data_IF_425014688031
#
_entry.id   IF_425014688031
#
_cell.length_a   1.000
_cell.length_b   1.000
_cell.length_c   1.000
_cell.angle_alpha   90.00
_cell.angle_beta   90.00
_cell.angle_gamma   90.00
#
_symmetry.space_group_name_H-M   'P 1'
#
loop_
_entity.id
_entity.type
_entity.pdbx_description
1 polymer ?
#
# COMPACT_ATOMS: atom_id res chain seq x y z
N UNK A 1 8.15 8.35 -32.44
CA UNK A 1 7.57 8.44 -31.35
C UNK A 1 7.65 9.93 -31.08
N UNK A 2 6.60 10.40 -30.32
CA UNK A 2 6.57 11.88 -29.71
C UNK A 2 7.41 12.53 -28.78
N UNK A 3 8.80 12.77 -28.95
CA UNK A 3 10.15 13.28 -28.28
C UNK A 3 9.58 14.03 -27.13
N UNK A 4 10.00 13.49 -25.66
CA UNK A 4 9.60 14.45 -24.45
C UNK A 4 10.57 15.70 -24.19
N UNK A 5 9.86 16.42 -24.98
CA UNK A 5 10.40 18.03 -24.67
C UNK A 5 10.56 18.87 -23.12
N UNK A 6 9.84 17.87 -22.46
CA UNK A 6 9.91 18.97 -21.23
C UNK A 6 10.77 18.31 -20.23
N UNK A 7 11.50 17.04 -20.29
CA UNK A 7 12.91 16.73 -19.93
C UNK A 7 14.21 16.43 -20.45
N UNK A 8 15.07 15.98 -19.15
CA UNK A 8 16.49 16.22 -20.04
C UNK A 8 16.58 15.10 -21.07
N UNK A 9 17.15 15.22 -22.14
CA UNK A 9 17.15 14.67 -23.58
C UNK A 9 18.26 13.26 -22.96
N UNK A 10 17.76 12.22 -22.50
CA UNK A 10 18.55 10.86 -22.47
C UNK A 10 18.77 10.11 -23.50
N UNK A 11 19.53 8.51 -23.31
CA UNK A 11 19.08 7.62 -24.50
C UNK A 11 17.89 7.42 -24.90
N UNK A 12 17.85 7.13 -26.02
CA UNK A 12 16.51 6.14 -26.43
C UNK A 12 16.33 5.40 -26.00
N UNK A 13 16.80 4.35 -25.74
CA UNK A 13 16.84 3.00 -24.63
C UNK A 13 17.78 2.81 -23.84
N UNK A 14 17.36 2.25 -22.58
CA UNK A 14 18.44 1.69 -21.21
C UNK A 14 17.93 0.47 -21.18
N UNK A 15 18.83 -0.21 -20.63
CA UNK A 15 19.23 -1.62 -20.34
C UNK A 15 19.58 -1.98 -19.25
N UNK A 16 18.92 -2.30 -18.62
CA UNK A 16 19.45 -2.86 -17.45
C UNK A 16 20.38 -3.96 -17.36
N UNK A 17 21.65 -3.71 -16.59
CA UNK A 17 23.06 -4.88 -16.31
C UNK A 17 22.55 -6.26 -16.03
N UNK A 18 21.16 -6.19 -15.45
CA UNK A 18 21.04 -7.71 -14.83
C UNK A 18 20.63 -8.83 -16.21
N UNK A 19 20.54 -8.29 -17.25
CA UNK A 19 19.81 -9.05 -18.39
C UNK A 19 21.42 -9.97 -19.08
N UNK A 20 22.54 -8.80 -18.75
CA UNK A 20 23.74 -9.69 -18.86
C UNK A 20 24.66 -9.96 -17.92
N UNK A 21 24.34 -10.44 -16.56
CA UNK A 21 24.78 -11.60 -15.74
C UNK A 21 24.21 -12.72 -15.93
N UNK A 22 25.30 -13.25 -16.27
CA UNK A 22 25.12 -14.79 -16.80
C UNK A 22 25.05 -15.80 -15.32
N UNK A 23 23.25 -15.15 -15.24
CA UNK A 23 22.63 -16.80 -14.49
C UNK A 23 22.83 -17.97 -15.17
N UNK A 24 23.06 -18.89 -14.59
CA UNK A 24 22.67 -20.27 -15.32
C UNK A 24 21.40 -20.78 -15.31
N UNK A 25 20.88 -20.91 -16.40
CA UNK A 25 19.58 -21.53 -16.66
C UNK A 25 19.34 -22.33 -15.48
N UNK A 26 18.36 -21.77 -14.51
CA UNK A 26 17.97 -22.55 -12.95
C UNK A 26 17.06 -23.53 -13.46
N UNK A 27 17.13 -24.46 -13.09
CA UNK A 27 15.81 -25.87 -12.93
C UNK A 27 14.71 -25.28 -11.86
N UNK A 28 13.50 -25.24 -12.15
CA UNK A 28 12.16 -25.15 -11.66
C UNK A 28 12.80 -25.39 -10.06
N UNK A 29 13.32 -26.63 -10.07
CA UNK A 29 13.48 -27.55 -8.53
C UNK A 29 14.27 -26.48 -7.91
N UNK A 30 15.74 -26.55 -8.56
CA UNK A 30 16.34 -25.06 -7.87
C UNK A 30 16.21 -23.92 -7.60
N UNK A 31 15.32 -23.33 -8.60
CA UNK A 31 14.03 -22.25 -7.94
C UNK A 31 13.71 -22.14 -6.72
N UNK A 32 12.85 -23.47 -6.68
CA UNK A 32 11.87 -23.67 -5.34
C UNK A 32 12.83 -23.65 -4.16
N UNK A 33 14.49 -24.46 -4.27
CA UNK A 33 14.94 -24.91 -3.49
C UNK A 33 16.29 -23.25 -2.72
N UNK A 34 15.58 -22.22 -3.76
CA UNK A 34 16.00 -21.21 -2.90
C UNK A 34 14.83 -20.46 -2.61
N UNK A 35 13.77 -20.34 -2.85
CA UNK A 35 12.42 -19.77 -1.89
C UNK A 35 11.99 -20.52 -1.14
N UNK A 36 12.40 -21.93 -1.07
CA UNK A 36 11.85 -22.73 -0.23
C UNK A 36 13.11 -23.67 0.53
N UNK A 37 13.51 -23.93 1.85
CA UNK A 37 14.60 -24.36 2.39
C UNK A 37 13.89 -25.53 2.81
N UNK A 38 15.35 -26.50 2.23
CA UNK A 38 14.97 -27.82 2.93
C UNK A 38 14.05 -28.55 4.07
N UNK A 39 14.15 -27.44 5.34
CA UNK A 39 13.43 -27.31 6.41
C UNK A 39 11.87 -26.78 6.39
N UNK A 40 11.17 -26.34 4.93
CA UNK A 40 10.24 -26.05 5.46
C UNK A 40 9.65 -24.81 5.36
N UNK A 41 11.06 -23.66 5.69
CA UNK A 41 11.23 -22.47 5.82
C UNK A 41 11.75 -22.05 4.12
N UNK A 42 10.74 -20.61 4.35
CA UNK A 42 11.59 -19.81 3.76
C UNK A 42 12.77 -19.19 3.35
N UNK A 43 13.70 -18.66 2.58
CA UNK A 43 14.81 -18.05 2.65
C UNK A 43 14.92 -17.41 3.59
N UNK A 44 14.17 -16.25 4.04
CA UNK A 44 14.39 -15.00 4.96
C UNK A 44 13.94 -16.09 6.28
N UNK A 45 13.54 -17.65 6.58
CA UNK A 45 13.56 -18.38 7.86
C UNK A 45 11.81 -18.29 8.24
N UNK A 46 11.29 -17.44 7.44
CA UNK A 46 9.60 -17.08 8.20
C UNK A 46 8.96 -18.61 7.26
N UNK A 47 7.74 -18.85 8.21
CA UNK A 47 6.93 -19.95 7.62
C UNK A 47 6.11 -19.60 6.84
N UNK A 48 5.36 -20.79 6.45
CA UNK A 48 4.60 -20.11 5.07
C UNK A 48 3.31 -19.21 5.46
N UNK A 49 2.73 -18.88 6.79
CA UNK A 49 1.70 -18.67 7.27
C UNK A 49 2.11 -17.10 7.97
N UNK A 50 3.44 -16.94 7.76
CA UNK A 50 4.18 -15.78 8.73
C UNK A 50 4.25 -14.71 8.02
N UNK A 51 3.47 -13.48 8.21
CA UNK A 51 3.49 -12.01 7.63
C UNK A 51 4.66 -11.37 7.75
N UNK A 52 5.38 -10.39 7.37
CA UNK A 52 6.88 -9.66 7.34
C UNK A 52 6.93 -8.83 8.51
N UNK A 53 7.82 -8.62 8.88
CA UNK A 53 7.83 -7.34 10.48
C UNK A 53 7.28 -5.98 9.82
N UNK A 54 5.96 -5.36 10.31
CA UNK A 54 4.92 -4.04 9.57
C UNK A 54 5.56 -3.20 10.35
N UNK A 55 6.04 -1.96 9.85
CA UNK A 55 6.45 -0.61 10.91
C UNK A 55 5.43 0.52 10.12
N UNK A 56 4.98 1.00 11.20
CA UNK A 56 3.89 1.89 10.49
C UNK A 56 3.88 3.14 11.71
N UNK A 57 3.98 4.63 10.18
CA UNK A 57 3.61 5.95 10.88
C UNK A 57 3.01 6.50 10.31
N UNK A 58 1.75 7.35 10.93
CA UNK A 58 1.38 8.38 10.55
C UNK A 58 1.74 9.85 10.60
N UNK A 59 1.45 11.10 9.80
CA UNK A 59 1.55 12.38 9.98
C UNK A 59 3.33 12.12 9.11
N UNK A 60 4.01 11.79 8.11
CA UNK A 60 5.08 11.54 7.93
C UNK A 60 5.72 13.07 7.03
N UNK A 61 4.19 13.68 5.96
CA UNK A 61 4.70 14.63 5.20
C UNK A 61 3.92 16.02 5.82
N UNK A 62 4.51 16.95 6.15
CA UNK A 62 3.86 18.38 6.32
C UNK A 62 3.25 19.33 5.48
N UNK A 63 3.20 18.74 3.64
CA UNK A 63 2.66 19.39 2.90
C UNK A 63 1.51 18.37 2.78
N UNK A 64 1.06 17.07 3.09
CA UNK A 64 -0.14 16.96 2.48
C UNK A 64 -1.12 16.85 3.90
N UNK A 65 -2.66 17.02 3.66
CA UNK A 65 -3.31 16.81 4.54
C UNK A 65 -3.41 15.87 5.77
N UNK A 66 -3.40 14.68 5.22
CA UNK A 66 -2.84 12.94 5.90
C UNK A 66 -1.83 12.71 5.40
N UNK A 67 -0.60 11.62 5.93
CA UNK A 67 -0.03 10.66 4.94
C UNK A 67 0.19 10.07 5.92
N UNK A 68 0.90 9.15 5.37
CA UNK A 68 1.44 7.47 5.92
C UNK A 68 2.38 7.06 5.57
N UNK A 69 3.49 5.95 6.08
CA UNK A 69 4.54 5.72 5.99
C UNK A 69 4.63 4.44 5.83
N UNK A 70 4.78 3.30 5.51
CA UNK A 70 4.50 1.82 6.07
C UNK A 70 5.90 1.08 5.44
N UNK A 71 6.58 0.22 6.06
CA UNK A 71 7.30 -0.71 5.41
C UNK A 71 7.15 -2.37 6.02
N UNK A 72 6.84 -2.61 4.88
CA UNK A 72 6.63 -4.75 5.25
C UNK A 72 7.76 -5.11 4.67
N UNK A 73 8.60 -5.25 5.13
CA UNK A 73 10.21 -5.84 5.16
C UNK A 73 10.44 -4.67 4.59
N UNK A 74 11.34 -5.31 3.34
CA UNK A 74 11.97 -4.11 2.23
C UNK A 74 10.93 -3.23 1.58
N UNK A 75 9.67 -3.68 1.50
CA UNK A 75 8.90 -3.06 0.61
C UNK A 75 8.40 -1.54 1.99
N UNK A 76 8.38 -0.22 0.83
CA UNK A 76 8.60 0.63 1.83
C UNK A 76 7.74 1.89 0.78
N UNK A 77 6.68 2.19 1.17
CA UNK A 77 5.17 2.58 0.85
C UNK A 77 5.29 4.44 1.44
N UNK A 78 5.13 5.29 0.85
CA UNK A 78 4.71 6.81 1.57
C UNK A 78 3.07 6.61 0.79
N UNK A 79 2.37 7.14 1.67
CA UNK A 79 0.66 7.58 0.72
C UNK A 79 0.60 8.98 1.03
N UNK A 80 0.43 9.66 0.54
CA UNK A 80 -0.16 11.15 0.94
C UNK A 80 -1.94 11.87 0.76
N UNK A 81 -2.53 12.14 1.68
CA UNK A 81 -4.04 12.11 1.26
C UNK A 81 -4.19 14.15 1.43
N UNK A 82 -5.06 14.34 0.42
CA UNK A 82 -5.19 15.87 0.09
C UNK A 82 -6.43 16.12 0.52
N UNK A 83 -6.69 17.27 0.96
CA UNK A 83 -8.36 17.57 1.41
C UNK A 83 -9.47 17.64 -0.09
N UNK A 84 -10.70 17.66 0.53
CA UNK A 84 -11.57 17.34 -0.82
C UNK A 84 -11.46 18.81 -1.47
N UNK A 85 -10.65 18.89 -2.98
CA UNK A 85 -10.65 19.79 -3.65
C UNK A 85 -12.11 19.65 -4.78
N UNK A 86 -12.09 20.93 -5.50
CA UNK A 86 -13.31 21.13 -6.67
C UNK A 86 -12.37 20.31 -7.98
N UNK A 87 -13.13 19.29 -9.00
CA UNK A 87 -13.21 19.46 -9.86
C UNK A 87 -12.32 20.09 -11.06
N UNK A 88 -11.87 20.06 -11.44
CA UNK A 88 -11.26 21.05 -12.49
C UNK A 88 -12.56 20.96 -14.10
N UNK A 89 -13.18 21.60 -14.50
CA UNK A 89 -13.96 21.42 -15.74
C UNK A 89 -14.64 20.25 -15.86
N UNK A 90 -15.13 20.30 -14.96
CA UNK A 90 -16.84 19.37 -14.34
C UNK A 90 -17.63 19.66 -14.10
N UNK A 91 -18.39 20.32 -14.63
CA UNK A 91 -20.12 21.01 -14.88
C UNK A 91 -20.76 20.01 -14.44
N UNK A 92 -20.61 18.65 -13.95
CA UNK A 92 -21.86 17.86 -13.94
C UNK A 92 -21.51 17.75 -12.53
N UNK A 93 -22.84 18.16 -11.65
CA UNK A 93 -23.26 17.45 -10.86
C UNK A 93 -23.69 15.97 -10.20
N UNK A 94 -22.37 15.75 -9.04
CA UNK A 94 -22.76 14.52 -8.63
C UNK A 94 -22.80 14.00 -7.20
N UNK A 95 -24.28 13.29 -6.71
CA UNK A 95 -24.32 13.68 -6.01
C UNK A 95 -23.30 12.94 -4.88
N UNK A 96 -22.59 11.92 -5.24
CA UNK A 96 -21.08 11.17 -4.59
C UNK A 96 -19.89 12.07 -4.62
N UNK A 97 -19.08 12.61 -3.89
CA UNK A 97 -17.82 12.93 -4.19
C UNK A 97 -16.96 11.79 -4.60
N UNK A 98 -15.79 11.82 -5.41
CA UNK A 98 -14.80 11.35 -6.20
C UNK A 98 -13.36 11.37 -5.11
N UNK A 99 -13.45 9.91 -5.72
CA UNK A 99 -11.91 9.35 -4.99
C UNK A 99 -10.62 9.49 -6.10
N UNK A 100 -9.33 10.20 -6.46
CA UNK A 100 -8.64 10.39 -6.95
C UNK A 100 -7.11 9.42 -6.74
N UNK A 101 -6.83 8.24 -7.03
CA UNK A 101 -6.18 7.72 -6.61
C UNK A 101 -4.78 7.19 -7.70
N UNK A 102 -3.60 7.51 -7.18
CA UNK A 102 -2.72 7.84 -8.20
C UNK A 102 -1.54 6.53 -7.03
N UNK A 103 -1.44 5.57 -8.13
CA UNK A 103 -0.01 4.94 -7.68
C UNK A 103 0.63 5.15 -8.52
N UNK A 104 1.91 4.79 -7.91
CA UNK A 104 3.86 4.88 -8.83
C UNK A 104 4.64 4.25 -7.84
N UNK A 105 5.38 4.11 -9.08
CA UNK A 105 6.48 3.38 -8.72
C UNK A 105 7.77 4.66 -8.68
N UNK A 106 8.59 5.22 -7.54
CA UNK A 106 9.62 5.57 -7.56
C UNK A 106 10.92 4.95 -9.02
N UNK A 107 11.34 5.53 -10.16
CA UNK A 107 12.02 5.52 -10.51
C UNK A 107 13.21 4.02 -10.42
N UNK A 108 13.57 4.31 -9.35
CA UNK A 108 14.72 3.48 -8.50
C UNK A 108 13.98 2.30 -7.34
N UNK A 109 12.82 2.32 -7.40
CA UNK A 109 12.46 1.26 -6.33
C UNK A 109 12.62 -0.18 -6.95
N UNK A 110 12.93 -0.17 -8.25
CA UNK A 110 12.71 -1.68 -8.69
C UNK A 110 14.01 -2.02 -9.35
N UNK A 111 14.72 -3.49 -9.30
CA UNK A 111 15.90 -3.86 -9.86
C UNK A 111 16.00 -3.15 -11.39
N UNK A 112 14.85 -2.79 -12.06
CA UNK A 112 14.47 -1.98 -13.41
C UNK A 112 14.00 -1.16 -13.26
N UNK A 113 15.09 -0.36 -13.48
CA UNK A 113 14.51 1.52 -13.65
C UNK A 113 13.13 1.62 -14.60
N UNK A 114 12.41 2.37 -13.38
CA UNK A 114 10.93 2.69 -14.31
C UNK A 114 11.01 3.65 -15.37
N UNK A 115 10.51 4.07 -16.00
CA UNK A 115 9.85 5.61 -16.90
C UNK A 115 9.57 6.25 -15.92
N UNK A 116 9.34 7.72 -15.77
CA UNK A 116 8.63 8.84 -15.50
C UNK A 116 7.31 8.80 -15.76
N UNK A 117 6.86 8.61 -17.02
CA UNK A 117 5.13 8.43 -17.57
C UNK A 117 4.95 6.84 -16.80
N UNK A 118 3.53 7.28 -16.82
CA UNK A 118 2.98 5.91 -15.86
C UNK A 118 2.89 4.73 -16.86
N UNK A 119 3.61 3.58 -15.97
CA UNK A 119 3.07 2.41 -17.21
C UNK A 119 1.65 2.09 -16.87
N UNK A 120 1.23 0.81 -18.18
CA UNK A 120 0.23 0.44 -17.79
C UNK A 120 -0.34 -0.22 -16.39
N UNK A 121 0.64 -0.74 -15.57
CA UNK A 121 0.96 -1.63 -14.73
C UNK A 121 0.31 -0.61 -13.62
N UNK A 122 0.80 0.53 -13.52
CA UNK A 122 0.68 1.29 -12.60
C UNK A 122 -0.90 1.96 -12.95
N UNK A 123 -0.83 2.45 -13.92
CA UNK A 123 -2.66 3.05 -14.02
C UNK A 123 -3.04 1.73 -13.50
N UNK A 124 -3.66 0.48 -13.73
CA UNK A 124 -4.28 -0.94 -13.17
C UNK A 124 -4.34 -0.74 -11.73
N UNK A 125 -2.62 -0.67 -11.16
CA UNK A 125 -2.79 -0.59 -10.08
C UNK A 125 -3.70 0.68 -8.85
N UNK A 126 -3.46 1.84 -9.91
CA UNK A 126 -4.47 3.12 -9.37
C UNK A 126 -5.73 2.71 -9.53
N UNK A 127 -6.51 2.02 -10.54
CA UNK A 127 -7.64 1.95 -10.30
C UNK A 127 -8.23 0.51 -9.09
N UNK A 128 -6.85 -0.39 -8.96
CA UNK A 128 -7.66 -1.30 -7.67
C UNK A 128 -7.47 -1.00 -6.20
N UNK A 129 -6.54 0.48 -6.13
CA UNK A 129 -6.30 1.35 -4.92
C UNK A 129 -7.22 2.08 -4.85
N UNK A 130 -8.19 2.80 -5.93
CA UNK A 130 -9.28 3.34 -6.09
C UNK A 130 -10.65 2.45 -5.52
N UNK A 131 -10.47 1.69 -6.10
CA UNK A 131 -11.49 0.42 -5.71
C UNK A 131 -12.10 -0.15 -4.38
N UNK A 132 -10.77 -0.10 -3.78
CA UNK A 132 -10.06 -0.38 -2.75
C UNK A 132 -10.89 0.32 -1.39
N UNK A 133 -10.20 1.52 -1.66
CA UNK A 133 -11.03 2.80 -0.96
C UNK A 133 -12.29 3.45 -0.89
N UNK A 134 -12.89 3.61 -2.32
CA UNK A 134 -13.89 3.82 -2.35
C UNK A 134 -15.09 3.50 -1.56
N UNK A 135 -15.62 2.40 -0.73
CA UNK A 135 -16.61 1.91 -0.41
C UNK A 135 -16.31 1.90 1.57
N UNK A 136 -15.08 2.79 1.21
CA UNK A 136 -14.81 3.07 2.65
C UNK A 136 -15.27 4.06 3.12
N UNK A 137 -14.64 4.85 2.42
CA UNK A 137 -14.83 6.42 2.52
C UNK A 137 -16.19 6.82 1.83
N UNK A 138 -16.80 8.03 3.23
CA UNK A 138 -17.99 8.35 3.25
C UNK A 138 -18.39 9.41 1.98
N UNK A 139 -18.36 9.05 0.71
CA UNK A 139 -18.41 10.11 -0.21
C UNK A 139 -19.91 10.77 -0.40
N UNK A 140 -20.48 10.66 0.16
CA UNK A 140 -21.96 11.52 0.12
C UNK A 140 -21.61 12.87 1.51
N UNK A 141 -20.86 12.88 1.90
CA UNK A 141 -20.29 14.14 2.89
C UNK A 141 -19.53 15.36 1.96
N UNK A 142 -19.14 15.08 0.93
CA UNK A 142 -18.95 15.88 0.16
C UNK A 142 -19.10 15.91 -1.43
N UNK A 143 -20.33 16.14 -1.72
CA UNK A 143 -20.95 15.88 -2.87
C UNK A 143 -19.61 16.95 -3.91
N UNK A 144 -19.33 16.92 -5.22
CA UNK A 144 -18.87 17.58 -6.78
C UNK A 144 -17.15 17.82 -5.68
N UNK A 145 -17.31 17.14 -4.87
CA UNK A 145 -15.35 17.50 -3.93
C UNK A 145 -14.77 16.10 -4.71
N UNK A 146 -13.38 16.33 -4.89
CA UNK A 146 -12.17 14.93 -4.99
C UNK A 146 -11.53 14.88 -4.28
N UNK A 147 -11.23 13.71 -3.55
CA UNK A 147 -9.83 13.51 -2.75
C UNK A 147 -8.99 12.87 -3.35
N UNK A 148 -7.72 13.38 -3.40
CA UNK A 148 -6.87 13.21 -4.09
C UNK A 148 -5.96 11.77 -2.87
N UNK A 149 -5.40 10.82 -3.18
CA UNK A 149 -4.70 9.89 -2.91
C UNK A 149 -3.42 9.63 -3.35
N UNK A 150 -2.20 9.91 -3.24
CA UNK A 150 -0.79 9.38 -3.71
C UNK A 150 0.11 8.50 -3.13
N UNK A 151 -0.19 7.58 -3.81
CA UNK A 151 0.76 6.20 -3.08
C UNK A 151 2.40 6.35 -4.08
N UNK A 152 3.16 6.26 -3.70
CA UNK A 152 4.27 6.09 -3.99
C UNK A 152 5.58 5.27 -3.34
N UNK A 153 5.87 4.48 -4.32
CA UNK A 153 6.55 3.05 -3.86
C UNK A 153 7.90 3.38 -3.74
N UNK A 154 8.31 3.44 -2.69
CA UNK A 154 9.92 3.79 -2.37
C UNK A 154 11.48 2.77 -3.06
N UNK A 155 10.59 1.23 -2.36
CA UNK A 155 11.15 0.13 -2.71
C UNK A 155 10.44 -0.76 -2.50
N UNK A 156 10.15 -1.74 -3.77
CA UNK A 156 9.39 -2.44 -3.87
C UNK A 156 10.09 -4.10 -3.86
N UNK A 157 10.02 -4.97 -2.92
CA UNK A 157 10.18 -6.10 -2.53
C UNK A 157 8.94 -7.37 -2.53
N UNK A 158 8.08 -7.14 -2.92
CA UNK A 158 6.36 -7.98 -3.23
C UNK A 158 5.47 -6.92 -2.35
N UNK A 159 4.28 -7.54 -2.85
CA UNK A 159 3.03 -6.73 -1.89
C UNK A 159 2.66 -5.92 -1.92
N UNK A 160 3.44 -4.62 -3.23
CA UNK A 160 3.09 -3.73 -2.70
C UNK A 160 2.00 -2.84 -2.88
N UNK A 161 0.87 -3.63 -3.74
CA UNK A 161 -0.22 -2.88 -3.73
C UNK A 161 -0.87 -2.92 -2.27
N UNK A 162 -0.58 -3.99 -1.92
CA UNK A 162 -1.32 -4.39 -0.48
C UNK A 162 -0.79 -3.54 0.91
N UNK A 163 1.07 -3.30 0.73
CA UNK A 163 1.10 -2.06 1.51
C UNK A 163 0.18 -0.70 1.23
N UNK A 164 0.61 -0.50 0.14
CA UNK A 164 -0.19 1.12 -0.63
C UNK A 164 -1.49 1.33 -0.18
N UNK A 165 -2.37 -0.01 -0.03
CA UNK A 165 -3.89 0.27 0.40
C UNK A 165 -3.89 0.36 1.68
N UNK A 166 -3.24 -0.52 2.25
CA UNK A 166 -3.03 -0.24 3.81
C UNK A 166 -2.58 1.45 4.48
N UNK A 167 -1.40 1.80 3.78
CA UNK A 167 -0.74 2.68 3.95
C UNK A 167 -1.96 3.95 3.53
N UNK A 168 -2.48 4.24 2.29
CA UNK A 168 -3.40 5.37 1.66
C UNK A 168 -4.66 5.25 3.01
N UNK A 169 -5.60 3.86 3.03
CA UNK A 169 -6.11 4.51 4.34
C UNK A 169 -5.88 4.74 5.43
N UNK A 170 -4.85 4.68 6.20
CA UNK A 170 -4.15 5.16 7.10
C UNK A 170 -4.10 6.84 6.66
N UNK A 171 -3.65 7.08 5.69
CA UNK A 171 -3.08 8.53 5.45
C UNK A 171 -4.57 8.98 5.35
N UNK A 172 -5.50 8.68 4.55
CA UNK A 172 -6.91 8.52 4.59
C UNK A 172 -7.81 9.23 6.22
N UNK A 173 -7.49 8.40 7.09
CA UNK A 173 -7.82 8.50 8.59
C UNK A 173 -6.79 9.74 9.32
N UNK A 174 -5.08 9.50 8.53
CA UNK A 174 -4.84 11.08 9.51
C UNK A 174 -5.44 12.18 8.72
N UNK A 175 -5.81 12.38 7.49
CA UNK A 175 -6.18 13.37 7.30
C UNK A 175 -7.86 14.21 7.62
N UNK A 176 -8.50 12.83 8.48
CA UNK A 176 -9.52 13.58 9.11
C UNK A 176 -10.38 13.35 7.81
N UNK A 177 -10.45 12.61 6.77
CA UNK A 177 -11.41 12.54 5.92
C UNK A 177 -12.42 11.55 6.79
N UNK A 178 -13.91 11.57 6.49
CA UNK A 178 -15.00 10.93 6.99
C UNK A 178 -14.85 9.57 6.39
N UNK A 179 -14.54 8.11 6.92
CA UNK A 179 -14.21 6.94 6.49
C UNK A 179 -15.57 6.30 7.36
N UNK A 180 -15.92 4.76 6.85
CA UNK A 180 -16.61 4.00 7.58
C UNK A 180 -15.80 2.47 8.54
N UNK A 181 -14.61 2.32 7.80
CA UNK A 181 -13.52 1.66 8.69
C UNK A 181 -12.61 1.97 7.61
N UNK A 182 -11.62 1.33 8.38
CA UNK A 182 -10.11 1.15 7.89
C UNK A 182 -9.63 0.11 7.32
N UNK A 183 -9.38 0.21 5.76
CA UNK A 183 -9.12 -0.62 4.89
C UNK A 183 -7.60 -1.20 5.08
N UNK A 184 -7.14 -2.91 5.33
CA UNK A 184 -6.28 -3.36 5.50
C UNK A 184 -6.47 -4.54 4.14
N UNK A 185 -5.17 -4.48 3.75
CA UNK A 185 -4.51 -5.22 2.50
C UNK A 185 -3.55 -6.50 3.03
N UNK A 186 -3.88 -7.77 2.31
CA UNK A 186 -2.62 -8.14 2.10
C UNK A 186 -2.30 -9.30 1.19
N UNK A 187 -1.64 -9.65 0.59
CA UNK A 187 -1.15 -10.84 -0.57
C UNK A 187 -0.88 -12.26 -0.29
N UNK A 188 -1.64 -13.00 -1.22
CA UNK A 188 -0.95 -14.51 -0.25
C UNK A 188 -0.67 -15.11 -2.42
N UNK A 189 0.54 -15.45 -2.13
CA UNK A 189 1.10 -16.42 -3.37
C UNK A 189 0.56 -17.72 -3.54
N UNK A 190 0.74 -17.92 -4.80
CA UNK A 190 0.42 -19.45 -4.40
C UNK A 190 1.15 -20.46 -5.61
N UNK A 191 1.73 -21.40 -5.28
CA UNK A 191 2.41 -22.28 -6.09
C UNK A 191 2.35 -23.79 -5.43
N UNK A 192 1.42 -23.87 -6.79
CA UNK A 192 1.10 -25.77 -6.20
C UNK A 192 0.59 -26.24 -4.96
N UNK A 193 0.87 -26.52 -4.10
CA UNK A 193 0.56 -26.62 -2.56
C UNK A 193 1.52 -25.67 -1.59
N UNK A 194 2.00 -25.21 -2.06
CA UNK A 194 2.78 -23.87 -1.41
C UNK A 194 1.84 -22.73 -1.36
N UNK A 195 1.74 -22.06 0.26
CA UNK A 195 0.95 -20.92 0.49
C UNK A 195 1.88 -19.84 0.64
N UNK A 196 2.32 -19.25 0.44
CA UNK A 196 3.11 -17.88 0.82
C UNK A 196 2.17 -16.75 1.30
N UNK A 197 2.07 -16.32 2.92
CA UNK A 197 0.99 -15.21 2.84
C UNK A 197 2.07 -14.08 2.81
N UNK A 198 1.99 -12.87 2.57
CA UNK A 198 3.18 -11.65 1.88
C UNK A 198 4.33 -11.90 1.63
N UNK A 199 4.46 -12.28 0.37
CA UNK A 199 5.18 -12.89 -0.57
C UNK A 199 6.44 -11.26 -0.78
N UNK A 200 6.96 -12.16 -0.66
CA UNK A 200 8.86 -11.55 -1.51
C UNK A 200 8.50 -11.14 -2.95
N UNK A 201 9.72 -10.08 -3.38
CA UNK A 201 9.77 -10.40 -5.10
C UNK A 201 10.06 -11.08 -5.71
N UNK A 202 11.01 -12.04 -5.31
CA UNK A 202 11.49 -13.30 -5.84
C UNK A 202 10.68 -14.38 -5.42
N UNK A 203 9.28 -14.66 -4.20
CA UNK A 203 8.27 -15.22 -4.04
C UNK A 203 7.20 -14.83 -4.96
N UNK A 204 6.94 -13.73 -5.50
CA UNK A 204 5.82 -13.76 -6.13
C UNK A 204 6.36 -13.96 -7.59
N UNK A 205 7.27 -13.54 -7.97
CA UNK A 205 7.99 -14.03 -9.31
C UNK A 205 8.10 -15.50 -9.38
N UNK A 206 8.10 -16.32 -8.62
CA UNK A 206 7.83 -17.89 -8.52
C UNK A 206 6.64 -18.19 -8.84
N UNK A 207 5.61 -17.69 -7.94
CA UNK A 207 4.22 -17.78 -8.03
C UNK A 207 3.25 -17.36 -9.23
N UNK A 208 4.30 -16.94 -10.33
CA UNK A 208 3.83 -15.94 -11.79
C UNK A 208 4.24 -17.58 -12.76
N UNK A 209 4.94 -18.43 -12.26
CA UNK A 209 5.37 -19.84 -13.48
C UNK A 209 4.14 -20.86 -12.61
N UNK A 210 4.37 -21.47 -13.69
CA UNK A 210 3.75 -22.77 -13.78
C UNK A 210 3.98 -23.98 -13.11
N UNK A 211 3.67 -23.97 -12.50
CA UNK A 211 4.24 -25.43 -11.43
C UNK A 211 4.28 -26.93 -12.25
N UNK A 212 5.70 -27.42 -12.43
CA UNK A 212 5.92 -28.75 -12.62
C UNK A 212 4.75 -30.12 -12.35
N UNK A 213 3.54 -30.24 -11.85
CA UNK A 213 2.79 -31.57 -11.24
C UNK A 213 1.53 -31.17 -11.52
N UNK A 214 0.69 -32.26 -11.15
CA UNK A 214 -1.02 -32.27 -10.88
C UNK A 214 -1.87 -30.95 -10.68
N UNK A 215 -1.21 -30.32 -9.56
CA UNK A 215 -1.48 -28.73 -9.14
C UNK A 215 -0.96 -28.25 -9.90
N UNK A 216 -1.97 -27.55 -10.68
CA UNK A 216 -1.64 -26.09 -11.76
C UNK A 216 -2.12 -24.76 -10.98
N UNK A 217 -2.81 -25.14 -9.58
CA UNK A 217 -2.57 -23.88 -8.44
C UNK A 217 -1.50 -22.86 -8.72
N UNK A 218 -1.47 -21.87 -9.25
CA UNK A 218 -0.29 -20.86 -9.26
C UNK A 218 -0.49 -19.16 -9.34
N UNK A 219 -0.42 -18.33 -8.66
CA UNK A 219 -0.35 -16.94 -8.81
C UNK A 219 -0.75 -16.08 -7.54
N UNK A 220 -1.38 -14.83 -7.98
CA UNK A 220 -1.23 -13.90 -6.66
C UNK A 220 -2.52 -13.42 -6.26
N UNK A 221 -2.98 -13.56 -5.15
CA UNK A 221 -4.42 -13.08 -4.32
C UNK A 221 -3.99 -11.84 -3.52
N UNK A 222 -4.64 -10.67 -4.01
CA UNK A 222 -4.38 -9.55 -3.34
C UNK A 222 -5.99 -9.05 -2.57
N UNK A 223 -5.94 -8.96 -1.19
CA UNK A 223 -7.02 -8.98 -0.98
C UNK A 223 -7.05 -8.13 -0.20
N UNK A 224 -8.38 -6.55 -0.34
CA UNK A 224 -8.75 -5.93 0.62
C UNK A 224 -10.06 -5.86 1.38
N UNK A 225 -9.47 -5.62 2.90
CA UNK A 225 -10.95 -6.22 3.77
C UNK A 225 -10.80 -4.82 4.79
N UNK A 226 -12.10 -4.52 4.81
CA UNK A 226 -12.64 -3.95 5.87
C UNK A 226 -13.08 -4.34 7.06
N UNK A 227 -12.59 -4.35 8.46
CA UNK A 227 -12.60 -5.14 9.28
C UNK A 227 -13.11 -5.20 10.26
N UNK A 228 -14.22 -4.00 10.20
CA UNK A 228 -15.25 -3.71 11.36
C UNK A 228 -16.40 -3.81 10.35
N UNK A 229 -16.38 -3.84 9.39
CA UNK A 229 -17.77 -4.34 8.75
C UNK A 229 -18.01 -5.38 8.28
N UNK A 230 -16.46 -6.25 8.31
CA UNK A 230 -16.27 -7.46 7.68
C UNK A 230 -16.21 -7.66 6.44
N UNK A 231 -16.14 -6.78 5.36
CA UNK A 231 -16.57 -6.65 4.30
C UNK A 231 -15.24 -6.70 3.18
N UNK A 232 -15.23 -7.72 2.40
CA UNK A 232 -13.97 -7.63 1.22
C UNK A 232 -14.29 -6.65 0.13
N UNK A 233 -13.45 -5.24 0.25
CA UNK A 233 -13.47 -4.41 -0.53
C UNK A 233 -13.19 -4.32 -1.90
N UNK A 234 -11.99 -4.87 -2.04
CA UNK A 234 -11.35 -5.44 -3.40
C UNK A 234 -11.04 -6.45 -3.16
N UNK A 235 -10.89 -7.66 -4.32
CA UNK A 235 -10.17 -8.47 -4.65
C UNK A 235 -9.39 -8.96 -5.83
N UNK A 236 -8.00 -8.76 -6.02
CA UNK A 236 -7.14 -8.89 -7.13
C UNK A 236 -6.76 -10.40 -7.47
N UNK A 237 -7.43 -10.77 -8.28
CA UNK A 237 -7.00 -12.73 -8.54
C UNK A 237 -6.16 -12.03 -10.16
N UNK A 238 -4.64 -13.13 -9.91
CA UNK A 238 -3.41 -13.12 -11.07
C UNK A 238 -3.27 -14.48 -11.29
N UNK A 239 -3.30 -15.33 -12.08
CA UNK A 239 -2.85 -16.46 -12.51
C UNK A 239 -4.26 -17.61 -12.17
N UNK A 240 -4.12 -19.06 -12.35
CA UNK A 240 -5.09 -19.99 -12.21
C UNK A 240 -4.96 -20.41 -11.15
N UNK A 241 -6.33 -20.33 -10.40
CA UNK A 241 -6.43 -21.14 -9.22
C UNK A 241 -8.17 -21.54 -9.26
N UNK A 242 -8.25 -22.86 -8.84
CA UNK A 242 -9.11 -23.21 -8.50
C UNK A 242 -10.41 -22.57 -7.50
N UNK A 243 -11.61 -22.91 -7.95
CA UNK A 243 -12.46 -21.57 -7.02
C UNK A 243 -12.89 -22.01 -5.58
N UNK A 244 -12.29 -23.39 -5.19
CA UNK A 244 -12.82 -24.06 -3.66
C UNK A 244 -11.36 -22.97 -3.22
N UNK A 245 -10.60 -23.57 -3.83
CA UNK A 245 -9.36 -22.69 -3.54
C UNK A 245 -8.96 -21.06 -3.11
N UNK A 246 -10.07 -20.57 -3.95
CA UNK A 246 -9.53 -19.13 -3.82
C UNK A 246 -10.76 -18.93 -2.60
N UNK A 247 -11.55 -19.32 -2.28
CA UNK A 247 -13.05 -19.28 -1.14
C UNK A 247 -12.05 -19.31 0.40
N UNK A 248 -11.22 -20.66 0.69
CA UNK A 248 -10.24 -20.66 1.22
C UNK A 248 -9.76 -19.71 1.89
N UNK A 249 -8.80 -19.61 0.66
CA UNK A 249 -7.56 -18.24 0.42
C UNK A 249 -7.99 -17.08 1.30
N UNK A 250 -8.98 -16.60 0.37
CA UNK A 250 -9.61 -15.20 0.77
C UNK A 250 -10.13 -15.50 2.35
N UNK A 251 -10.59 -16.55 3.21
CA UNK A 251 -10.70 -16.16 4.31
C UNK A 251 -9.52 -16.66 5.56
N UNK A 252 -8.68 -17.21 4.34
CA UNK A 252 -7.32 -17.36 5.26
C UNK A 252 -6.56 -15.51 4.68
N UNK A 253 -6.90 -14.79 4.20
CA UNK A 253 -6.56 -13.52 4.42
C UNK A 253 -6.99 -12.85 4.57
N UNK A 254 -8.61 -12.84 5.23
CA UNK A 254 -9.62 -11.86 5.94
C UNK A 254 -8.88 -12.18 7.42
N UNK A 255 -8.63 -13.24 8.02
CA UNK A 255 -8.57 -13.27 9.29
C UNK A 255 -6.94 -12.83 9.51
N UNK A 256 -6.14 -12.55 8.78
CA UNK A 256 -4.85 -11.82 8.62
C UNK A 256 -4.92 -10.63 8.50
N UNK A 257 -6.18 -9.89 7.93
CA UNK A 257 -6.31 -8.56 7.76
C UNK A 257 -6.55 -8.31 9.03
N UNK A 258 -7.17 -9.10 9.69
CA UNK A 258 -8.23 -8.55 11.46
C UNK A 258 -6.74 -8.17 11.97
N UNK A 259 -5.37 -9.19 11.69
CA UNK A 259 -3.85 -8.91 12.72
C UNK A 259 -3.47 -7.27 12.59
N UNK A 260 -2.84 -7.27 11.40
CA UNK A 260 -2.91 -6.06 10.52
C UNK A 260 -3.59 -4.89 10.97
N UNK A 261 -4.98 -4.85 10.81
CA UNK A 261 -5.57 -3.89 11.06
C UNK A 261 -5.70 -3.41 12.36
N UNK A 262 -5.60 -4.42 13.63
CA UNK A 262 -5.03 -3.90 15.14
C UNK A 262 -3.92 -3.16 15.34
N UNK A 263 -2.42 -3.55 14.38
CA UNK A 263 -1.29 -2.36 14.10
C UNK A 263 -1.62 -1.27 13.75
N UNK A 264 -2.76 -1.05 12.74
CA UNK A 264 -2.81 0.60 12.01
C UNK A 264 -3.48 0.58 13.04
N UNK A 265 -5.00 0.28 13.89
CA UNK A 265 -5.65 1.25 14.99
C UNK A 265 -4.71 1.58 15.97
N UNK A 266 -3.72 0.84 16.14
CA UNK A 266 -2.55 1.52 17.24
C UNK A 266 -1.36 2.47 16.94
N UNK A 267 -1.00 2.73 15.61
CA UNK A 267 -0.10 3.40 15.07
C UNK A 267 -1.26 5.00 14.99
N UNK A 268 -2.83 4.67 14.71
CA UNK A 268 -3.53 5.75 14.62
C UNK A 268 -3.81 6.59 16.23
N UNK A 269 -3.62 5.67 16.90
CA UNK A 269 -4.45 5.96 18.59
C UNK A 269 -2.90 6.77 19.47
N UNK A 270 -1.29 6.30 18.55
CA UNK A 270 -0.60 6.50 19.14
C UNK A 270 0.08 7.94 18.77
N UNK A 271 -0.94 8.38 17.42
CA UNK A 271 -0.57 9.94 17.23
C UNK A 271 -1.79 10.83 17.43
N UNK A 272 -2.71 10.24 17.47
CA UNK A 272 -4.27 11.33 18.71
C UNK A 272 -3.57 11.45 19.73
N UNK A 273 -2.60 10.22 20.68
CA UNK A 273 -2.56 10.36 22.02
C UNK A 273 -1.09 11.90 21.91
N UNK A 274 -0.30 11.57 21.01
CA UNK A 274 0.88 12.45 21.08
C UNK A 274 0.71 13.76 20.12
N UNK A 275 -0.74 14.21 19.98
CA UNK A 275 -1.32 15.16 19.69
C UNK A 275 -1.96 15.72 20.24
N UNK A 276 -2.60 15.11 21.30
CA UNK A 276 -3.31 15.66 22.46
C UNK A 276 -2.62 16.35 23.29
N UNK A 277 -1.61 15.57 23.97
CA UNK A 277 -0.41 16.32 24.47
C UNK A 277 0.18 17.16 24.51
N UNK A 278 0.80 17.91 22.94
CA UNK A 278 1.42 18.71 22.73
C UNK A 278 0.46 19.79 22.62
N UNK A 279 -0.84 19.20 22.29
CA UNK A 279 -2.03 20.72 22.24
C UNK A 279 -1.97 21.01 23.82
N UNK A 280 -2.12 20.13 24.89
CA UNK A 280 -2.09 20.75 26.16
C UNK A 280 -0.99 21.26 26.24
N UNK A 281 0.46 21.15 26.53
CA UNK A 281 1.70 21.58 26.48
C UNK A 281 1.69 23.53 25.76
N UNK A 282 1.11 23.26 25.08
CA UNK A 282 0.66 24.48 24.03
C UNK A 282 -0.03 25.54 24.77
N UNK A 283 -1.06 24.91 25.40
CA UNK A 283 -2.34 25.68 26.36
C UNK A 283 -1.89 25.99 27.10
N UNK A 284 -1.28 25.74 28.33
CA UNK A 284 -0.27 25.82 29.46
C UNK A 284 0.52 26.92 29.21
N UNK A 285 1.69 26.51 28.00
CA UNK A 285 2.41 27.89 27.62
C UNK A 285 1.83 29.40 27.39
N UNK A 286 0.99 29.05 26.74
CA UNK A 286 0.22 30.10 26.51
C UNK A 286 -0.72 30.95 27.73
N UNK A 287 -0.94 30.13 28.52
CA UNK A 287 -1.62 30.54 29.80
C UNK A 287 -0.24 31.05 30.72
N UNK A 288 0.81 30.97 30.51
CA UNK A 288 1.78 31.26 31.19
C UNK A 288 2.11 32.48 30.62
N UNK A 289 2.39 33.25 29.23
CA UNK A 289 2.59 34.05 28.77
C UNK A 289 1.62 34.99 29.29
N UNK A 290 -0.01 34.89 28.90
CA UNK A 290 -0.67 35.88 29.81
C UNK A 290 -0.80 36.50 30.95
N UNK A 291 -0.46 35.43 31.52
CA UNK A 291 -0.23 35.85 33.41
C UNK A 291 1.31 36.63 33.41
N UNK A 292 2.35 36.71 32.43
CA UNK A 292 3.36 37.37 32.28
C UNK A 292 2.99 39.05 31.90
N UNK A 293 2.18 38.97 30.75
CA UNK A 293 1.92 40.20 29.99
C UNK A 293 1.16 41.12 31.15
N UNK A 294 0.41 40.30 31.78
CA UNK A 294 -0.67 41.03 33.38
C UNK A 294 0.20 41.94 34.15
N UNK A 295 1.86 41.21 34.31
CA UNK A 295 2.28 42.00 35.35
C UNK A 295 3.09 42.96 34.93
N UNK A 296 3.26 43.42 33.55
CA UNK A 296 3.93 44.63 33.00
C UNK A 296 3.35 45.88 32.57
N UNK A 297 1.83 45.90 33.18
CA UNK A 297 1.36 46.68 32.81
C UNK A 297 0.64 47.33 34.25
N UNK A 298 1.52 47.40 35.63
CA UNK A 298 0.99 47.67 36.89
C UNK A 298 1.82 48.34 37.70
N UNK A 299 3.24 49.16 36.55
CA UNK A 299 4.32 50.42 36.67
C UNK A 299 3.63 51.37 35.86
#
# INVERSE_FOLDING_TARGET
MPVDSRRLQGPETTFSYHLYVNKQPQTHSQWVKQVLKSNGKRSDGRKLDDIRKIFLKTSVMSQAKGSAYIEVGNTKVICSAFDPREIPNNNKFSLNGELFCEFKFANFSQKKRRGFIRDAEEKDLSVCLKRALEPAVCRHEFPNFQVDVYALVLEDDGSALAAAITCASLALADASIPMYDLVTALTLGVHGDHKFLDPTSEEERLCCHEPPGQNKNHGLIVLAYATELQQVTQLKQIGVMDSEFLIEASNSLSSHCSQTHKLSQQCLAQVVLKTTKEKKRLLELGETFKKMDVGSQKD
#
